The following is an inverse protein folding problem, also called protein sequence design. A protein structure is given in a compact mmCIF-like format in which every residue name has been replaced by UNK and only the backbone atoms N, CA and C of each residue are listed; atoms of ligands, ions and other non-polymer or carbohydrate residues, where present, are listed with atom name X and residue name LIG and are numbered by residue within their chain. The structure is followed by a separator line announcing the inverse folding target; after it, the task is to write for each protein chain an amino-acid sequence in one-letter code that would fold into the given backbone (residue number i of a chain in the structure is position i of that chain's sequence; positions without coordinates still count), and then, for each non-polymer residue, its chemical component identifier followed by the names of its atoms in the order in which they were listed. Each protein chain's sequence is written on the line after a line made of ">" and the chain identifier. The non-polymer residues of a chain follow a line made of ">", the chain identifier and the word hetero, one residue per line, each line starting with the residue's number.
data_IF_910538680573
#
_entry.id   IF_910538680573
#
_cell.length_a   1.000
_cell.length_b   1.000
_cell.length_c   1.000
_cell.angle_alpha   90.00
_cell.angle_beta   90.00
_cell.angle_gamma   90.00
#
_symmetry.space_group_name_H-M   'P 1'
#
loop_
_entity.id
_entity.type
_entity.pdbx_description
1 polymer ?
#
# COMPACT_ATOMS: atom_id res chain seq x y z
N UNK A 1 1.32 -49.60 72.80
CA UNK A 1 0.17 -49.43 73.45
C UNK A 1 -0.08 -48.55 72.87
N UNK A 2 -1.68 -48.55 72.94
CA UNK A 2 -2.91 -47.46 72.39
C UNK A 2 -2.86 -46.44 71.61
N UNK A 3 -3.97 -46.04 70.57
CA UNK A 3 -5.08 -45.35 70.18
C UNK A 3 -4.10 -43.68 70.52
N UNK A 4 -5.34 -43.29 69.25
CA UNK A 4 -6.55 -42.75 68.84
C UNK A 4 -6.32 -41.44 67.81
N UNK A 5 -6.38 -41.42 66.59
CA UNK A 5 -7.80 -40.91 66.47
C UNK A 5 -7.56 -39.25 66.29
N UNK A 6 -8.44 -38.50 65.21
CA UNK A 6 -8.85 -37.83 64.00
C UNK A 6 -9.05 -36.64 63.91
N UNK A 7 -9.42 -36.23 62.27
CA UNK A 7 -10.38 -35.39 62.27
C UNK A 7 -10.04 -35.40 60.56
N UNK A 8 -10.76 -35.42 59.91
CA UNK A 8 -11.18 -35.58 58.14
C UNK A 8 -11.39 -33.91 57.80
N UNK A 9 -11.10 -33.78 56.32
CA UNK A 9 -12.07 -33.49 55.93
C UNK A 9 -11.72 -34.01 54.02
N UNK A 10 -12.72 -34.90 53.88
CA UNK A 10 -13.00 -34.72 52.08
C UNK A 10 -13.57 -33.38 51.06
N UNK A 11 -12.79 -32.85 50.31
CA UNK A 11 -13.46 -32.27 49.32
C UNK A 11 -12.88 -32.63 48.15
N UNK A 12 -14.18 -33.92 47.54
CA UNK A 12 -13.86 -33.82 46.16
C UNK A 12 -14.94 -33.20 45.58
N UNK A 13 -14.63 -32.36 44.74
CA UNK A 13 -15.44 -31.65 43.93
C UNK A 13 -15.05 -31.54 42.49
N UNK A 14 -15.23 -31.82 41.55
CA UNK A 14 -15.57 -31.59 39.81
C UNK A 14 -14.47 -30.89 39.64
N UNK A 15 -13.64 -31.89 38.97
CA UNK A 15 -12.95 -31.29 37.45
C UNK A 15 -13.82 -31.76 36.51
N UNK A 16 -14.18 -30.90 35.77
CA UNK A 16 -14.74 -30.64 33.77
C UNK A 16 -15.23 -29.57 33.58
N UNK A 17 -14.93 -28.31 34.41
CA UNK A 17 -15.93 -27.19 33.37
C UNK A 17 -14.59 -26.12 33.19
N UNK A 18 -13.47 -26.22 32.84
CA UNK A 18 -12.53 -25.14 32.95
C UNK A 18 -11.97 -25.26 31.62
N UNK A 19 -12.29 -26.55 31.09
CA UNK A 19 -11.95 -26.26 29.81
C UNK A 19 -12.11 -25.68 28.38
N UNK A 20 -14.00 -26.25 28.50
CA UNK A 20 -15.10 -25.32 28.14
C UNK A 20 -14.88 -24.32 28.08
N UNK A 21 -14.80 -23.77 29.33
CA UNK A 21 -14.91 -21.90 28.91
C UNK A 21 -13.64 -21.29 28.66
N UNK A 22 -12.46 -21.85 28.55
CA UNK A 22 -11.26 -21.76 27.57
C UNK A 22 -10.67 -21.71 26.32
N UNK A 23 -11.53 -22.77 26.17
CA UNK A 23 -11.57 -23.35 24.58
C UNK A 23 -12.69 -22.58 24.13
N UNK A 24 -13.68 -21.41 24.29
CA UNK A 24 -14.41 -20.91 24.14
C UNK A 24 -14.25 -19.39 23.91
N UNK A 25 -13.44 -19.05 25.13
CA UNK A 25 -12.62 -17.82 24.66
C UNK A 25 -11.37 -17.71 23.75
N UNK A 26 -10.57 -19.04 23.51
CA UNK A 26 -9.52 -19.22 22.81
C UNK A 26 -10.08 -18.98 21.10
N UNK A 27 -11.48 -19.45 20.70
CA UNK A 27 -11.99 -19.36 19.22
C UNK A 27 -12.05 -18.15 19.23
N UNK A 28 -13.10 -17.28 20.09
CA UNK A 28 -13.67 -16.20 19.70
C UNK A 28 -12.63 -15.22 19.74
N UNK A 29 -11.70 -14.91 20.49
CA UNK A 29 -10.78 -14.43 20.02
C UNK A 29 -9.19 -14.25 18.98
N UNK A 30 -9.54 -15.65 18.19
CA UNK A 30 -9.51 -16.13 16.80
C UNK A 30 -9.82 -16.06 16.00
N UNK A 31 -11.18 -15.60 15.78
CA UNK A 31 -12.26 -15.31 15.04
C UNK A 31 -12.03 -13.53 15.01
N UNK A 32 -12.32 -13.23 16.08
CA UNK A 32 -12.04 -11.49 15.81
C UNK A 32 -10.68 -11.00 15.44
N UNK A 33 -9.89 -11.86 15.71
CA UNK A 33 -8.37 -11.85 15.14
C UNK A 33 -8.20 -11.79 13.33
N UNK A 34 -9.08 -12.97 13.19
CA UNK A 34 -8.96 -12.78 11.60
C UNK A 34 -10.36 -11.92 10.78
N UNK A 35 -11.17 -12.21 11.39
CA UNK A 35 -12.45 -11.03 10.79
C UNK A 35 -11.24 -9.46 10.77
N UNK A 36 -10.27 -9.07 11.88
CA UNK A 36 -10.02 -7.56 12.24
C UNK A 36 -8.29 -7.61 10.79
N UNK A 37 -7.93 -9.35 10.63
CA UNK A 37 -6.77 -9.20 9.56
C UNK A 37 -6.94 -9.01 8.29
N UNK A 38 -8.67 -9.30 8.02
CA UNK A 38 -9.25 -9.72 6.73
C UNK A 38 -9.65 -8.41 6.40
N UNK A 39 -10.66 -7.45 7.09
CA UNK A 39 -11.00 -6.28 6.80
C UNK A 39 -9.61 -5.22 6.89
N UNK A 40 -8.35 -5.45 7.37
CA UNK A 40 -7.17 -4.51 7.32
C UNK A 40 -6.66 -4.74 5.73
N UNK A 41 -6.40 -6.10 5.51
CA UNK A 41 -6.15 -6.44 4.27
C UNK A 41 -7.25 -5.84 3.13
N UNK A 42 -8.43 -5.47 3.12
CA UNK A 42 -9.13 -5.12 2.40
C UNK A 42 -8.95 -3.24 2.15
N UNK A 43 -9.16 -2.83 3.03
CA UNK A 43 -8.02 -1.38 3.27
C UNK A 43 -7.33 -1.18 2.93
N UNK A 44 -6.30 -1.88 3.14
CA UNK A 44 -4.86 -1.35 2.69
C UNK A 44 -5.26 -1.89 0.76
N UNK A 45 -5.11 -2.81 0.51
CA UNK A 45 -5.62 -2.94 -0.82
C UNK A 45 -6.46 -1.43 -1.60
N UNK A 46 -7.50 -1.39 -0.81
CA UNK A 46 -8.16 -0.34 -1.64
C UNK A 46 -7.25 0.95 -1.74
N UNK A 47 -6.67 1.18 -0.69
CA UNK A 47 -5.58 2.51 -0.60
C UNK A 47 -4.47 2.25 -1.67
N UNK A 48 -4.05 0.78 -2.04
CA UNK A 48 -3.04 0.61 -3.14
C UNK A 48 -3.57 1.17 -4.58
N UNK A 49 -4.85 0.63 -4.70
CA UNK A 49 -5.69 0.96 -6.00
C UNK A 49 -5.75 2.23 -6.22
N UNK A 50 -6.24 2.50 -5.26
CA UNK A 50 -6.68 4.46 -5.18
C UNK A 50 -5.07 4.85 -6.14
N UNK A 51 -4.11 5.16 -5.20
CA UNK A 51 -2.50 4.87 -5.30
C UNK A 51 -2.41 5.16 -6.65
N UNK A 52 -2.73 3.47 -7.04
CA UNK A 52 -1.90 3.14 -8.70
C UNK A 52 -2.81 3.79 -9.49
N UNK A 53 -4.07 4.17 -9.52
CA UNK A 53 -5.07 4.97 -10.12
C UNK A 53 -4.66 6.60 -10.45
N UNK A 54 -4.54 7.11 -9.26
CA UNK A 54 -3.33 8.28 -9.27
C UNK A 54 -2.52 8.51 -10.15
N UNK A 55 -1.59 7.43 -10.04
CA UNK A 55 -0.40 7.37 -10.77
C UNK A 55 -0.46 7.37 -12.24
N UNK A 56 -1.43 6.21 -12.29
CA UNK A 56 -1.86 6.42 -13.81
C UNK A 56 -2.16 7.79 -14.32
N UNK A 57 -3.16 8.27 -13.65
CA UNK A 57 -3.74 9.70 -14.31
C UNK A 57 -2.43 10.63 -14.34
N UNK A 58 -1.53 10.93 -13.02
CA UNK A 58 -0.42 12.18 -13.09
C UNK A 58 0.43 11.62 -13.82
N UNK A 59 1.05 10.43 -14.51
CA UNK A 59 1.86 10.22 -15.14
C UNK A 59 1.61 10.41 -17.16
N UNK A 60 0.09 10.30 -17.07
CA UNK A 60 -0.02 10.92 -18.06
C UNK A 60 -0.19 12.50 -17.82
N UNK A 61 -0.47 13.02 -17.34
CA UNK A 61 -0.20 14.38 -16.82
C UNK A 61 0.66 14.94 -17.34
N UNK A 62 1.90 14.70 -16.26
CA UNK A 62 3.42 14.83 -16.37
C UNK A 62 3.63 14.95 -17.68
N UNK A 63 3.53 13.63 -18.74
CA UNK A 63 3.82 13.96 -20.26
C UNK A 63 3.71 14.92 -20.64
N UNK A 64 2.45 15.65 -20.75
CA UNK A 64 1.43 16.47 -21.47
C UNK A 64 1.69 17.69 -20.81
N UNK A 65 1.88 18.21 -19.96
CA UNK A 65 2.28 19.27 -19.30
C UNK A 65 3.69 19.42 -19.37
N UNK A 66 4.24 18.80 -19.68
CA UNK A 66 5.91 18.89 -19.90
C UNK A 66 5.87 18.89 -21.29
N UNK A 67 5.23 18.88 -22.12
CA UNK A 67 5.22 19.00 -23.40
C UNK A 67 4.44 20.54 -23.53
N UNK A 68 3.69 20.89 -22.58
CA UNK A 68 3.23 22.45 -22.89
C UNK A 68 4.36 23.63 -22.14
N UNK A 69 5.28 23.01 -21.60
CA UNK A 69 6.31 23.52 -20.73
C UNK A 69 7.14 23.84 -21.70
N UNK A 70 7.54 22.42 -22.68
CA UNK A 70 8.35 22.66 -23.66
C UNK A 70 8.30 23.87 -24.83
N UNK A 71 6.88 23.63 -25.05
CA UNK A 71 6.83 24.59 -26.49
C UNK A 71 6.97 25.88 -25.60
N UNK A 72 5.93 26.11 -24.46
CA UNK A 72 6.13 27.66 -23.71
C UNK A 72 7.28 27.55 -21.97
N UNK A 73 8.08 28.15 -22.45
CA UNK A 73 9.56 27.82 -21.00
C UNK A 73 8.99 28.84 -20.13
N UNK A 74 8.26 29.76 -20.50
CA UNK A 74 8.35 30.91 -19.93
C UNK A 74 7.25 31.34 -18.68
N UNK A 75 5.96 29.85 -19.21
CA UNK A 75 4.82 29.69 -18.49
C UNK A 75 4.98 29.51 -17.14
N UNK A 76 5.09 30.15 -16.21
CA UNK A 76 5.08 29.46 -14.79
C UNK A 76 3.98 28.76 -14.12
N UNK A 77 2.79 28.75 -14.21
CA UNK A 77 1.66 27.88 -14.20
C UNK A 77 1.69 26.69 -14.63
N UNK A 78 2.27 26.71 -15.93
CA UNK A 78 2.79 25.00 -16.60
C UNK A 78 3.79 24.65 -15.38
N UNK A 79 4.96 25.31 -15.21
CA UNK A 79 6.22 25.05 -14.37
C UNK A 79 5.68 24.25 -12.73
N UNK A 80 4.93 25.40 -12.10
CA UNK A 80 3.81 24.58 -10.80
C UNK A 80 2.98 24.15 -11.26
N UNK A 81 2.64 23.41 -11.84
CA UNK A 81 1.52 22.57 -12.38
C UNK A 81 2.10 20.94 -12.26
N UNK A 82 3.64 20.92 -12.78
CA UNK A 82 4.43 20.06 -13.11
C UNK A 82 5.02 19.41 -12.06
N UNK A 83 5.41 20.48 -10.87
CA UNK A 83 6.34 20.52 -9.56
C UNK A 83 4.88 19.59 -8.82
N UNK A 84 3.87 20.23 -8.76
CA UNK A 84 2.55 19.93 -8.49
C UNK A 84 1.97 18.52 -8.86
N UNK A 85 2.36 18.20 -9.67
CA UNK A 85 2.54 16.51 -10.32
C UNK A 85 3.70 15.64 -9.73
N UNK A 86 4.70 15.98 -9.66
CA UNK A 86 5.44 15.17 -8.90
C UNK A 86 5.64 15.26 -7.29
N UNK A 87 4.82 16.35 -6.88
CA UNK A 87 4.68 15.85 -5.33
C UNK A 87 3.33 14.46 -5.42
N UNK A 88 2.30 14.93 -5.88
CA UNK A 88 1.31 13.84 -5.55
C UNK A 88 1.59 12.50 -6.34
N UNK A 89 2.46 12.38 -7.47
CA UNK A 89 3.35 10.93 -7.90
C UNK A 89 3.72 10.62 -6.79
N UNK A 90 4.86 11.48 -5.75
CA UNK A 90 5.64 11.13 -4.05
C UNK A 90 4.67 10.53 -2.95
N UNK A 91 3.65 11.45 -2.98
CA UNK A 91 2.63 10.81 -1.81
C UNK A 91 2.38 9.53 -2.40
N UNK A 92 1.88 8.89 -3.85
CA UNK A 92 0.99 8.13 -4.01
C UNK A 92 2.13 7.30 -3.47
N UNK A 93 3.05 7.12 -4.27
CA UNK A 93 4.09 5.84 -4.21
C UNK A 93 4.67 5.61 -2.64
N UNK A 94 4.80 6.67 -1.75
CA UNK A 94 4.51 6.34 -0.56
C UNK A 94 3.53 5.62 0.08
N UNK A 95 2.05 6.23 -0.20
CA UNK A 95 1.09 5.50 0.34
C UNK A 95 1.08 4.13 0.09
N UNK A 96 1.29 3.47 -0.88
CA UNK A 96 1.76 2.34 -1.53
C UNK A 96 2.96 1.60 -0.66
N UNK A 97 4.26 2.56 -0.63
CA UNK A 97 5.19 1.48 0.37
C UNK A 97 4.62 1.63 1.51
N UNK A 98 4.01 2.10 2.34
CA UNK A 98 3.81 1.83 3.53
C UNK A 98 2.65 1.12 3.89
N UNK A 99 2.03 0.55 2.84
CA UNK A 99 1.01 -0.38 3.42
C UNK A 99 1.41 -1.97 2.39
N UNK A 100 2.29 -1.98 1.58
CA UNK A 100 2.54 -3.19 0.98
C UNK A 100 3.24 -4.07 2.03
N UNK A 101 3.23 -4.96 2.01
CA UNK A 101 4.34 -6.40 2.24
C UNK A 101 5.09 -7.18 1.30
N UNK A 102 4.67 -7.15 -0.22
CA UNK A 102 4.88 -7.87 -1.47
C UNK A 102 6.65 -7.49 -1.97
N UNK A 103 6.74 -8.06 -2.25
CA UNK A 103 8.43 -7.81 -2.54
C UNK A 103 8.14 -7.38 -3.88
N UNK A 104 7.86 -8.02 -4.88
CA UNK A 104 7.37 -7.62 -6.89
C UNK A 104 6.92 -6.19 -6.14
N UNK A 105 6.11 -5.88 -5.54
CA UNK A 105 5.53 -4.37 -5.54
C UNK A 105 6.32 -3.58 -4.98
N UNK A 106 7.43 -3.91 -4.29
CA UNK A 106 8.96 -3.08 -3.15
C UNK A 106 9.58 -2.88 -4.55
N UNK A 107 10.04 -3.64 -5.31
CA UNK A 107 10.63 -4.19 -6.44
C UNK A 107 10.46 -2.80 -7.61
N UNK A 108 9.29 -2.76 -7.54
CA UNK A 108 8.59 -2.06 -8.94
C UNK A 108 8.50 -0.53 -8.51
N UNK A 109 8.10 -0.24 -7.24
CA UNK A 109 8.36 1.14 -6.45
C UNK A 109 10.01 1.66 -6.57
N UNK A 110 10.73 1.20 -6.40
CA UNK A 110 12.00 1.18 -6.27
C UNK A 110 11.79 2.24 -7.78
N UNK A 111 11.97 1.57 -9.02
CA UNK A 111 11.83 1.50 -9.99
C UNK A 111 11.15 3.00 -10.06
N UNK A 112 9.69 3.22 -9.88
CA UNK A 112 9.27 4.27 -10.04
C UNK A 112 9.60 5.39 -9.50
N UNK A 113 9.96 4.99 -8.02
CA UNK A 113 10.67 6.34 -7.34
C UNK A 113 11.94 6.75 -8.04
N UNK A 114 13.01 5.54 -8.64
CA UNK A 114 14.22 6.40 -9.47
C UNK A 114 13.31 7.03 -10.42
N UNK A 115 12.31 6.91 -11.08
CA UNK A 115 11.96 7.98 -12.19
C UNK A 115 11.13 8.76 -12.05
N UNK A 116 10.95 8.72 -11.20
CA UNK A 116 9.96 10.58 -9.83
C UNK A 116 11.77 11.50 -9.82
N UNK A 117 12.65 10.45 -9.52
CA UNK A 117 13.78 11.90 -9.53
C UNK A 117 14.28 11.93 -10.09
N UNK A 118 14.96 11.35 -11.61
CA UNK A 118 14.88 11.37 -13.02
C UNK A 118 14.46 12.65 -13.52
N UNK A 119 12.51 12.51 -13.29
CA UNK A 119 11.50 13.99 -13.79
C UNK A 119 11.99 14.95 -13.27
N UNK A 120 12.08 15.06 -11.83
CA UNK A 120 12.83 16.30 -11.18
C UNK A 120 13.85 16.61 -11.68
N UNK A 121 15.03 15.66 -11.87
CA UNK A 121 16.69 16.68 -12.18
C UNK A 121 16.11 17.11 -13.69
N UNK A 122 15.42 16.39 -14.92
CA UNK A 122 15.01 17.18 -15.88
C UNK A 122 14.16 18.76 -15.47
N UNK A 123 13.48 18.28 -14.95
CA UNK A 123 12.59 19.59 -14.72
C UNK A 123 13.58 21.00 -14.03
N UNK A 124 15.07 20.67 -13.32
CA UNK A 124 15.35 21.42 -13.31
C UNK A 124 16.61 22.47 -14.39
N UNK A 125 16.23 21.44 -15.22
CA UNK A 125 17.26 21.62 -16.89
C UNK A 125 16.28 22.37 -18.03
N UNK A 126 17.01 23.50 -18.69
CA UNK A 126 15.99 23.91 -19.91
C UNK A 126 15.43 22.84 -20.54
N UNK A 127 14.12 22.98 -21.10
CA UNK A 127 13.70 22.22 -21.79
C UNK A 127 13.94 21.88 -23.32
N UNK A 128 14.01 20.99 -23.54
CA UNK A 128 14.94 20.40 -24.71
C UNK A 128 14.05 19.06 -25.15
N UNK A 129 13.99 18.91 -26.50
CA UNK A 129 13.80 17.69 -27.33
C UNK A 129 13.73 16.44 -26.68
N UNK A 130 15.40 16.20 -26.20
CA UNK A 130 15.85 14.98 -25.62
C UNK A 130 15.09 14.48 -24.43
N UNK A 131 14.68 16.01 -23.80
CA UNK A 131 14.28 15.77 -22.41
C UNK A 131 13.02 15.19 -22.36
N UNK A 132 12.35 16.03 -23.91
CA UNK A 132 10.54 15.52 -23.80
C UNK A 132 10.60 14.19 -23.85
N UNK A 133 11.63 13.69 -24.84
CA UNK A 133 11.33 12.17 -25.23
C UNK A 133 11.63 11.37 -23.60
N UNK A 134 12.81 11.36 -23.15
CA UNK A 134 13.34 10.70 -21.45
C UNK A 134 12.00 11.58 -20.27
N UNK A 135 11.49 12.25 -20.67
CA UNK A 135 9.70 12.71 -19.93
C UNK A 135 8.31 11.40 -20.25
N UNK A 136 8.81 11.50 -21.55
CA UNK A 136 7.22 10.53 -22.09
C UNK A 136 8.00 8.64 -21.35
N UNK A 137 9.30 8.64 -21.92
CA UNK A 137 9.58 7.29 -21.38
C UNK A 137 9.29 6.88 -19.75
N UNK A 138 9.71 8.09 -19.07
CA UNK A 138 9.34 7.75 -17.66
C UNK A 138 8.15 8.03 -17.29
N UNK A 139 7.56 8.45 -17.87
CA UNK A 139 5.66 8.55 -17.83
C UNK A 139 5.23 7.21 -17.80
N UNK A 140 5.46 6.54 -19.06
CA UNK A 140 5.30 5.31 -19.47
C UNK A 140 5.58 4.64 -18.69
N UNK A 141 6.94 4.22 -18.37
CA UNK A 141 7.71 3.33 -17.26
C UNK A 141 6.55 3.93 -16.05
N UNK A 142 5.95 4.41 -15.60
CA UNK A 142 4.90 5.03 -14.40
C UNK A 142 3.75 4.64 -14.41
N UNK A 143 3.18 4.62 -15.92
CA UNK A 143 2.04 3.97 -16.05
C UNK A 143 1.68 3.25 -15.93
N UNK A 144 2.86 1.89 -17.10
CA UNK A 144 3.01 0.09 -16.56
C UNK A 144 2.93 0.03 -15.02
N UNK A 145 3.90 0.20 -14.59
CA UNK A 145 4.39 0.41 -12.72
C UNK A 145 3.27 0.09 -12.23
N UNK A 146 2.25 1.27 -12.62
CA UNK A 146 1.06 1.43 -11.61
C UNK A 146 0.29 0.10 -11.91
N UNK A 147 -0.37 0.29 -13.38
CA UNK A 147 -0.51 -1.16 -13.88
C UNK A 147 -0.46 -1.83 -13.57
N UNK A 148 0.58 -2.58 -13.21
CA UNK A 148 1.41 -3.60 -12.91
C UNK A 148 1.06 -4.30 -11.06
N UNK A 149 1.06 -3.00 -10.20
CA UNK A 149 0.69 -2.98 -9.08
C UNK A 149 -0.85 -3.57 -8.87
N UNK A 150 -1.43 -2.18 -9.71
CA UNK A 150 -2.80 -2.40 -9.60
C UNK A 150 -3.86 -3.66 -9.73
N UNK A 151 -2.94 -4.55 -10.73
CA UNK A 151 -3.47 -6.03 -10.94
C UNK A 151 -3.00 -6.61 -9.91
N UNK A 152 -1.88 -6.35 -9.13
CA UNK A 152 -1.65 -7.75 -7.78
C UNK A 152 -2.62 -7.52 -6.75
N UNK A 153 -3.49 -6.19 -6.87
CA UNK A 153 -4.30 -5.91 -5.87
C UNK A 153 -5.91 -6.04 -6.28
N UNK A 154 -6.00 -6.50 -7.23
CA UNK A 154 -6.99 -6.17 -7.82
C UNK A 154 -8.16 -7.31 -7.56
N UNK A 155 -9.70 -6.86 -6.87
CA UNK A 155 -10.13 -7.99 -5.97
C UNK A 155 -10.88 -8.74 -7.39
N UNK A 156 -11.10 -10.13 -6.91
CA UNK A 156 -11.37 -11.34 -7.58
C UNK A 156 -13.15 -11.05 -6.96
N UNK A 157 -13.97 -11.11 -7.72
CA UNK A 157 -15.40 -10.96 -6.91
C UNK A 157 -15.68 -12.27 -6.98
N UNK A 158 -15.62 -12.74 -5.88
CA UNK A 158 -16.33 -14.40 -5.91
C UNK A 158 -17.99 -14.15 -6.32
N UNK A 159 -17.99 -15.08 -7.09
CA UNK A 159 -19.55 -15.50 -7.38
C UNK A 159 -20.30 -15.98 -6.25
N UNK A 160 -21.40 -14.49 -5.87
CA UNK A 160 -22.31 -14.93 -4.99
C UNK A 160 -23.19 -15.48 -5.62
#
# INVERSE_FOLDING_TARGET
>A
MKKVLCFSLLLLICGTDATAAQVYRDSSQKEDARKTVKAKVTRGNVQIIEATENIRYVSQRLAKEYLFFYLNPENEKTHKDLHTSLEILGKNLRAISMVTKDEDTQDILEFLAYSKEEISALLAKKPAKDTVALILDYSETLLEGADSIGKTYAYDFSKE
#
